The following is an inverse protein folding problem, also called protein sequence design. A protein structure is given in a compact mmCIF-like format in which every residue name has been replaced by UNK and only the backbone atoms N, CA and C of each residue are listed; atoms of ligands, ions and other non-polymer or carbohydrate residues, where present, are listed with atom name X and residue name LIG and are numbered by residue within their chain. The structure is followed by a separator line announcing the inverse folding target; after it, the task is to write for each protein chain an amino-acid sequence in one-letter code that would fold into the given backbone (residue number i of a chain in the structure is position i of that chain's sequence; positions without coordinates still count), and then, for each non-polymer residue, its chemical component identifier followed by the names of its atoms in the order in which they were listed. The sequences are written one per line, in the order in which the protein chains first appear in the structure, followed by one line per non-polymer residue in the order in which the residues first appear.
data_IF_847138349972
#
_entry.id   IF_847138349972
#
_cell.length_a   1.000
_cell.length_b   1.000
_cell.length_c   1.000
_cell.angle_alpha   90.00
_cell.angle_beta   90.00
_cell.angle_gamma   90.00
#
_symmetry.space_group_name_H-M   'P 1'
#
loop_
_entity.id
_entity.type
_entity.pdbx_description
1 polymer ?
#
# COMPACT_ATOMS: atom_id res chain seq x y z
N UNK A 1 -15.54 -4.24 -12.87
CA UNK A 1 -14.10 -4.97 -13.09
C UNK A 1 -13.42 -5.18 -11.72
N UNK A 2 -12.81 -5.96 -11.62
CA UNK A 2 -11.61 -6.83 -10.32
C UNK A 2 -10.72 -6.20 -10.81
N UNK A 3 -9.90 -5.71 -9.77
CA UNK A 3 -8.09 -5.29 -9.83
C UNK A 3 -7.35 -5.61 -8.61
N UNK A 4 -6.22 -5.99 -8.68
CA UNK A 4 -5.44 -6.39 -7.43
C UNK A 4 -4.18 -5.46 -7.74
N UNK A 5 -4.24 -4.68 -7.18
CA UNK A 5 -2.62 -3.75 -7.25
C UNK A 5 -1.68 -4.38 -5.88
N UNK A 6 -0.58 -3.45 -7.07
CA UNK A 6 0.78 -4.27 -6.38
C UNK A 6 1.66 -2.54 -6.18
N UNK A 7 1.48 -2.00 -5.37
CA UNK A 7 1.81 -0.36 -4.83
C UNK A 7 3.44 -0.74 -4.50
N UNK A 8 4.46 -0.03 -5.33
CA UNK A 8 5.36 -0.38 -4.97
C UNK A 8 6.01 1.17 -4.57
N UNK A 9 6.90 1.47 -3.55
CA UNK A 9 7.55 2.40 -2.75
C UNK A 9 6.58 3.59 -2.03
N UNK A 10 6.90 4.90 -2.07
CA UNK A 10 6.46 5.92 -1.53
C UNK A 10 4.99 6.48 -2.68
N UNK A 11 5.19 6.27 -3.72
CA UNK A 11 4.28 7.16 -4.52
C UNK A 11 3.21 5.83 -5.13
N UNK A 12 4.00 4.73 -5.08
CA UNK A 12 2.82 3.35 -5.59
C UNK A 12 2.22 3.24 -4.34
N UNK A 13 2.58 3.56 -3.08
CA UNK A 13 1.51 3.06 -2.18
C UNK A 13 0.58 4.04 -1.76
N UNK A 14 0.38 5.42 -2.19
CA UNK A 14 -0.17 6.34 -2.22
C UNK A 14 -1.43 6.40 -3.11
N UNK A 15 -0.88 5.71 -4.35
CA UNK A 15 -1.79 5.93 -5.65
C UNK A 15 -2.80 4.49 -5.17
N UNK A 16 -1.92 3.59 -4.57
CA UNK A 16 -2.94 2.16 -4.36
C UNK A 16 -4.12 2.46 -3.20
N UNK A 17 -3.39 3.37 -2.04
CA UNK A 17 -4.38 3.88 -0.57
C UNK A 17 -5.63 4.78 -1.02
N UNK A 18 -5.37 5.56 -2.40
CA UNK A 18 -6.80 6.18 -2.71
C UNK A 18 -7.66 5.58 -3.55
N UNK A 19 -6.99 4.60 -4.15
CA UNK A 19 -8.22 3.68 -5.06
C UNK A 19 -8.53 2.84 -4.62
N UNK A 20 -8.48 2.74 -3.17
CA UNK A 20 -9.15 1.58 -2.49
C UNK A 20 -9.88 2.59 -1.50
N UNK A 21 -9.48 3.40 -1.31
CA UNK A 21 -10.80 4.38 -0.39
C UNK A 21 -11.91 5.24 -1.34
N UNK A 22 -11.55 5.11 -2.73
CA UNK A 22 -12.38 5.53 -3.70
C UNK A 22 -13.39 4.43 -4.07
N UNK A 23 -12.77 3.18 -3.87
CA UNK A 23 -13.79 1.75 -4.20
C UNK A 23 -14.49 1.82 -2.79
N UNK A 24 -14.28 2.09 -1.61
CA UNK A 24 -14.80 2.33 -0.31
C UNK A 24 -16.03 3.01 -0.63
N UNK A 25 -15.97 4.67 -0.92
CA UNK A 25 -16.63 5.40 -0.78
C UNK A 25 -17.71 4.77 -1.79
N UNK A 26 -17.27 4.24 -3.56
CA UNK A 26 -18.18 4.06 -4.29
C UNK A 26 -19.01 2.36 -4.15
N UNK A 27 -18.88 1.86 -2.65
CA UNK A 27 -19.37 0.64 -2.43
C UNK A 27 -19.02 -1.01 -3.31
N UNK A 28 -18.57 -0.63 -4.22
CA UNK A 28 -17.96 -1.80 -4.91
C UNK A 28 -17.41 -2.68 -5.16
N UNK A 29 -15.86 -2.55 -3.55
CA UNK A 29 -14.92 -3.60 -3.32
C UNK A 29 -14.88 -4.32 -4.42
N UNK A 30 -14.74 -3.55 -5.76
CA UNK A 30 -13.90 -3.96 -6.74
C UNK A 30 -12.11 -4.50 -6.94
N UNK A 31 -11.58 -3.33 -5.89
CA UNK A 31 -10.49 -3.26 -5.84
C UNK A 31 -9.75 -3.88 -4.87
N UNK A 32 -8.53 -4.72 -4.64
CA UNK A 32 -7.55 -4.90 -3.27
C UNK A 32 -5.89 -4.75 -3.63
N UNK A 33 -5.14 -4.49 -2.87
CA UNK A 33 -4.25 -4.50 -3.27
C UNK A 33 -2.67 -4.96 -1.82
N UNK A 34 -2.15 -5.01 -2.34
CA UNK A 34 -0.71 -4.43 -1.33
C UNK A 34 0.29 -3.54 -1.80
N UNK A 35 0.72 -3.21 -0.81
CA UNK A 35 1.83 -1.87 -0.50
C UNK A 35 3.36 -2.90 -0.34
N UNK A 36 4.57 -2.60 -0.70
CA UNK A 36 6.10 -2.80 -0.97
C UNK A 36 7.06 -1.90 -0.86
N UNK A 37 7.51 -1.74 0.46
CA UNK A 37 8.17 -0.33 0.50
C UNK A 37 9.54 -0.99 1.39
N UNK A 38 10.53 -0.21 1.46
CA UNK A 38 11.66 -0.25 2.21
C UNK A 38 11.63 0.95 3.27
N UNK A 39 10.60 1.93 2.97
CA UNK A 39 10.48 2.51 4.42
C UNK A 39 9.41 2.35 5.06
N UNK A 40 9.94 2.11 6.77
CA UNK A 40 8.52 1.35 7.56
C UNK A 40 7.81 2.90 7.53
N UNK A 41 8.12 4.20 7.75
CA UNK A 41 7.44 5.35 8.14
C UNK A 41 6.47 5.66 7.00
N UNK A 42 6.47 5.34 5.75
CA UNK A 42 5.93 5.22 4.33
C UNK A 42 5.12 4.15 4.62
N UNK A 43 4.92 2.88 4.94
CA UNK A 43 4.05 2.00 4.91
C UNK A 43 3.18 2.33 6.40
N UNK A 44 3.68 2.87 7.34
CA UNK A 44 2.71 3.36 8.45
C UNK A 44 1.92 4.32 8.05
N UNK A 45 2.33 5.26 7.24
CA UNK A 45 1.67 6.40 6.49
C UNK A 45 0.60 5.83 6.17
N UNK A 46 -0.33 4.97 5.33
CA UNK A 46 -1.35 4.99 4.58
C UNK A 46 -2.27 4.43 5.47
N UNK A 47 -3.54 4.65 5.13
CA UNK A 47 -4.62 4.68 5.47
C UNK A 47 -5.66 3.75 5.72
N UNK A 48 -5.82 3.62 4.11
CA UNK A 48 -7.00 2.10 3.85
C UNK A 48 -6.41 0.81 3.20
N UNK A 49 -5.34 0.66 3.14
CA UNK A 49 -4.61 -0.43 3.47
C UNK A 49 -4.59 -1.31 4.85
N UNK A 50 -4.94 -2.63 4.68
CA UNK A 50 -4.67 -3.61 6.01
C UNK A 50 -3.28 -3.23 6.55
N UNK A 51 -2.70 -3.48 7.28
CA UNK A 51 -1.44 -4.18 8.16
C UNK A 51 -0.58 -4.55 7.40
N UNK A 52 -1.41 -6.37 7.56
CA UNK A 52 -1.27 -7.21 7.03
C UNK A 52 -0.72 -7.68 5.87
N UNK A 53 -0.97 -6.37 4.92
CA UNK A 53 -0.99 -5.90 3.50
C UNK A 53 0.12 -4.69 3.01
N UNK A 54 0.77 -4.18 3.91
CA UNK A 54 2.12 -3.37 4.07
C UNK A 54 3.15 -4.27 4.05
N UNK A 55 3.98 -4.75 3.19
CA UNK A 55 5.46 -5.34 3.06
C UNK A 55 6.40 -4.72 2.96
N UNK A 56 7.01 -4.70 4.41
CA UNK A 56 8.49 -4.14 4.43
C UNK A 56 9.47 -4.91 3.87
N UNK A 57 10.09 -4.43 3.21
CA UNK A 57 11.20 -5.25 2.84
C UNK A 57 12.77 -4.61 2.84
N UNK A 58 14.39 -5.51 2.47
CA UNK A 58 15.18 -4.56 3.12
C UNK A 58 15.97 -4.25 4.06
N UNK A 59 15.57 -4.95 4.89
CA UNK A 59 15.44 -4.70 6.54
C UNK A 59 17.26 -4.26 6.82
N UNK A 60 17.58 -5.48 6.49
CA UNK A 60 18.97 -6.06 6.40
C UNK A 60 20.25 -4.80 5.80
N UNK A 61 19.66 -4.15 4.71
CA UNK A 61 20.00 -3.40 4.22
C UNK A 61 20.11 -2.01 4.19
N UNK A 62 19.11 -1.36 4.51
CA UNK A 62 18.09 0.01 4.64
C UNK A 62 17.65 -0.06 6.20
N UNK A 63 17.42 -1.00 6.94
CA UNK A 63 17.23 -0.86 7.99
C UNK A 63 15.41 -0.40 8.25
N UNK A 64 15.00 0.22 7.50
CA UNK A 64 13.45 0.58 7.07
C UNK A 64 13.90 2.06 7.01
N UNK A 65 14.45 2.53 6.78
CA UNK A 65 14.49 3.95 6.37
C UNK A 65 13.99 4.49 5.11
N UNK A 66 14.06 3.57 3.88
CA UNK A 66 14.55 3.78 2.49
C UNK A 66 15.68 3.59 1.70
#
# INVERSE_FOLDING_TARGET
MRVFFIGFGQAGGKVVDMFIEQDKKSGLNSFRGIVVNTARTDLMGLKNIELKDRILIGQTVVKGHG
#
